data_IF_725064325292
#
_entry.id   IF_725064325292
#
_cell.length_a   1.000
_cell.length_b   1.000
_cell.length_c   1.000
_cell.angle_alpha   90.00
_cell.angle_beta   90.00
_cell.angle_gamma   90.00
#
_symmetry.space_group_name_H-M   'P 1'
#
loop_
_entity.id
_entity.type
_entity.pdbx_description
1 polymer ?
#
# COMPACT_ATOMS: atom_id res chain seq x y z
N UNK A 1 -1.76 -22.63 -4.00
CA UNK A 1 -3.49 -23.58 -4.19
C UNK A 1 -4.24 -22.49 -5.37
N UNK A 2 -5.18 -23.10 -5.55
CA UNK A 2 -6.74 -22.38 -5.71
C UNK A 2 -7.38 -22.12 -4.76
N UNK A 3 -7.68 -20.64 -4.13
CA UNK A 3 -8.48 -20.77 -3.20
C UNK A 3 -9.38 -19.50 -3.42
N UNK A 4 -10.18 -19.14 -2.46
CA UNK A 4 -11.10 -17.86 -2.72
C UNK A 4 -10.08 -16.52 -2.50
N UNK A 5 -10.52 -15.24 -3.39
CA UNK A 5 -9.46 -14.36 -3.18
C UNK A 5 -9.24 -13.74 -1.63
N UNK A 6 -8.26 -13.15 -1.20
CA UNK A 6 -7.87 -12.70 -0.36
C UNK A 6 -7.96 -13.89 1.19
N UNK A 7 -8.34 -14.91 1.00
CA UNK A 7 -8.81 -15.38 1.94
C UNK A 7 -7.47 -15.97 2.43
N UNK A 8 -6.51 -16.93 2.09
CA UNK A 8 -5.64 -17.24 2.22
C UNK A 8 -4.41 -16.50 3.06
N UNK A 9 -4.51 -15.19 2.36
CA UNK A 9 -4.11 -13.73 2.69
C UNK A 9 -4.40 -12.99 4.43
N UNK A 10 -5.73 -13.21 4.06
CA UNK A 10 -6.30 -13.01 5.80
C UNK A 10 -5.57 -14.03 6.67
N UNK A 11 -5.82 -15.35 6.58
CA UNK A 11 -5.45 -16.09 7.34
C UNK A 11 -3.79 -15.96 7.56
N UNK A 12 -3.11 -15.76 6.68
CA UNK A 12 -1.73 -15.41 7.11
C UNK A 12 -1.42 -13.95 8.02
N UNK A 13 -2.27 -13.10 7.95
CA UNK A 13 -2.26 -12.31 8.80
C UNK A 13 -2.67 -12.32 10.23
N UNK A 14 -3.53 -13.29 10.40
CA UNK A 14 -4.48 -14.18 11.39
C UNK A 14 -3.24 -14.80 11.97
N UNK A 15 -2.29 -15.46 11.64
CA UNK A 15 -1.48 -16.41 11.84
C UNK A 15 -0.72 -16.07 12.51
N UNK A 16 -0.25 -15.12 12.17
CA UNK A 16 1.02 -13.99 12.60
C UNK A 16 0.52 -12.88 13.34
N UNK A 17 -0.41 -12.59 14.10
CA UNK A 17 -1.09 -11.29 15.04
C UNK A 17 -1.06 -12.88 15.77
N UNK A 18 -1.12 -14.22 15.73
CA UNK A 18 -1.29 -14.89 16.83
C UNK A 18 0.02 -15.37 17.23
N UNK A 19 1.04 -15.45 16.10
CA UNK A 19 2.57 -15.76 17.25
C UNK A 19 2.98 -14.38 17.54
N UNK A 20 2.91 -13.54 17.21
CA UNK A 20 3.24 -11.79 17.61
C UNK A 20 2.65 -11.74 19.23
N UNK A 21 1.37 -12.01 19.14
CA UNK A 21 0.91 -11.87 20.43
C UNK A 21 1.00 -12.92 21.63
N UNK A 22 1.28 -14.23 21.07
CA UNK A 22 2.16 -15.20 21.83
C UNK A 22 3.41 -14.97 22.78
N UNK A 23 4.02 -14.30 21.43
CA UNK A 23 5.21 -13.73 22.03
C UNK A 23 5.22 -12.65 22.82
N UNK A 24 4.36 -12.20 23.56
CA UNK A 24 4.23 -10.61 24.63
C UNK A 24 5.08 -9.68 24.36
N UNK A 25 5.27 -9.10 22.65
CA UNK A 25 6.37 -8.43 22.73
C UNK A 25 5.70 -6.89 22.92
N UNK A 26 4.21 -6.46 23.37
CA UNK A 26 3.63 -5.43 23.22
C UNK A 26 2.82 -5.39 22.27
N UNK A 27 3.08 -3.95 22.29
CA UNK A 27 2.17 -3.10 20.73
C UNK A 27 2.72 -3.10 19.24
N UNK A 28 1.84 -3.64 18.84
CA UNK A 28 2.41 -4.19 17.50
C UNK A 28 0.99 -3.61 16.12
N UNK A 29 1.45 -3.19 15.01
CA UNK A 29 0.65 -3.18 14.11
C UNK A 29 1.50 -3.58 12.65
N UNK A 30 0.54 -4.40 12.04
CA UNK A 30 0.79 -4.83 10.70
C UNK A 30 -0.16 -3.83 9.71
N UNK A 31 1.19 -3.29 9.05
CA UNK A 31 0.97 -2.90 7.84
C UNK A 31 0.85 -3.47 6.39
N UNK A 32 -0.58 -3.42 5.49
CA UNK A 32 -0.70 -3.92 4.33
C UNK A 32 -0.80 -2.88 2.98
N UNK A 33 -0.51 -3.38 2.32
CA UNK A 33 -0.58 -2.83 1.16
C UNK A 33 -0.74 -4.06 -0.51
N UNK A 34 -1.35 -3.38 -1.22
CA UNK A 34 -1.27 -4.25 -2.78
C UNK A 34 -0.20 -3.72 -4.01
N UNK A 35 0.37 -4.45 -4.10
CA UNK A 35 1.32 -4.68 -5.37
C UNK A 35 0.59 -4.00 -6.47
N UNK A 36 -0.37 -4.49 -7.22
CA UNK A 36 -1.23 -3.82 -8.58
C UNK A 36 -1.73 -2.71 -7.96
N UNK A 37 -2.17 -2.38 -6.97
CA UNK A 37 -2.67 -0.61 -5.99
C UNK A 37 -0.84 0.00 -6.51
N UNK A 38 0.21 -0.06 -6.03
CA UNK A 38 1.19 0.41 -6.50
C UNK A 38 1.20 0.91 -8.18
N UNK A 39 1.57 -0.26 -8.47
CA UNK A 39 1.50 0.07 -10.34
C UNK A 39 0.42 0.78 -10.27
N UNK A 40 -0.61 0.76 -10.32
CA UNK A 40 -1.80 2.02 -10.80
C UNK A 40 -1.95 3.45 -10.05
N UNK A 41 -1.20 3.56 -9.29
CA UNK A 41 -1.33 4.77 -8.80
C UNK A 41 0.23 5.55 -8.98
N UNK A 42 1.34 4.72 -9.31
CA UNK A 42 2.05 4.88 -10.02
C UNK A 42 2.11 5.79 -11.80
N UNK A 43 1.42 4.79 -12.44
CA UNK A 43 0.51 4.78 -13.59
C UNK A 43 -0.06 6.25 -13.64
N UNK A 44 -1.27 6.47 -12.51
CA UNK A 44 -2.05 7.63 -12.19
C UNK A 44 -1.02 8.77 -11.92
N UNK A 45 -0.03 8.97 -11.55
CA UNK A 45 0.83 9.46 -11.08
C UNK A 45 1.46 9.98 -12.53
N UNK A 46 1.57 9.32 -13.66
CA UNK A 46 2.54 9.70 -14.95
C UNK A 46 3.75 8.98 -14.95
N UNK A 47 4.30 7.98 -14.13
CA UNK A 47 5.50 7.29 -13.40
C UNK A 47 5.79 6.50 -14.87
N UNK A 48 6.91 6.20 -15.77
CA UNK A 48 7.02 5.27 -16.48
C UNK A 48 6.97 4.15 -15.98
N UNK A 49 6.57 2.70 -16.91
CA UNK A 49 6.68 1.72 -16.46
C UNK A 49 7.63 0.87 -16.21
N UNK A 50 8.89 1.52 -17.08
CA UNK A 50 10.17 1.28 -16.89
C UNK A 50 11.10 1.37 -15.38
N UNK A 51 10.36 2.73 -14.76
CA UNK A 51 10.82 3.04 -13.72
C UNK A 51 10.00 2.81 -12.06
N UNK A 52 9.04 1.78 -12.66
CA UNK A 52 8.36 1.50 -11.44
C UNK A 52 8.89 0.54 -9.96
N UNK A 53 9.58 0.17 -10.40
CA UNK A 53 10.82 -0.88 -8.90
C UNK A 53 11.64 0.56 -8.85
N UNK A 54 12.22 1.26 -9.19
CA UNK A 54 12.67 2.57 -8.51
C UNK A 54 12.06 3.44 -7.91
N UNK A 55 11.00 3.70 -8.23
CA UNK A 55 10.11 4.49 -7.47
C UNK A 55 9.24 3.72 -5.98
N UNK A 56 9.26 2.35 -6.28
CA UNK A 56 8.71 1.67 -5.32
C UNK A 56 10.24 1.85 -4.24
N UNK A 57 11.40 1.71 -5.07
CA UNK A 57 12.41 1.42 -3.99
C UNK A 57 12.91 2.47 -3.06
N UNK A 58 12.20 4.45 -3.86
CA UNK A 58 12.26 5.04 -3.47
C UNK A 58 11.12 5.90 -1.90
N UNK A 59 10.14 5.13 -2.62
CA UNK A 59 9.06 5.47 -1.72
C UNK A 59 9.08 4.16 -0.32
N UNK A 60 9.49 2.70 -0.80
CA UNK A 60 9.88 2.14 0.59
C UNK A 60 10.68 2.90 2.12
N UNK A 61 11.58 3.90 1.57
CA UNK A 61 12.69 4.45 2.86
C UNK A 61 11.64 6.03 3.27
N UNK A 62 10.56 5.91 2.87
CA UNK A 62 9.33 6.42 3.58
C UNK A 62 9.39 5.93 5.21
N UNK A 63 9.78 5.15 5.52
CA UNK A 63 9.76 4.40 6.73
C UNK A 63 10.90 4.75 7.93
N UNK A 64 11.62 5.39 6.96
CA UNK A 64 13.12 6.05 7.77
C UNK A 64 13.63 7.10 7.37
N UNK A 65 13.02 7.66 6.20
CA UNK A 65 13.77 9.04 5.84
C UNK A 65 12.22 10.01 5.21
N UNK A 66 12.02 11.52 5.64
CA UNK A 66 11.45 12.28 5.44
C UNK A 66 10.86 11.96 3.96
N UNK A 67 9.27 12.69 3.50
CA UNK A 67 9.46 13.01 2.31
C UNK A 67 10.21 14.15 1.15
N UNK A 68 10.44 14.69 1.82
CA UNK A 68 11.57 15.70 1.02
C UNK A 68 12.33 15.05 0.62
N UNK A 69 13.63 13.74 1.05
CA UNK A 69 14.86 13.35 1.10
C UNK A 69 14.26 12.37 -0.04
N UNK A 70 12.90 11.74 0.10
CA UNK A 70 12.40 10.51 -0.63
C UNK A 70 11.59 11.49 -2.25
N UNK A 71 11.52 12.80 -1.94
CA UNK A 71 10.95 13.35 -3.05
C UNK A 71 12.36 13.57 -4.29
N UNK A 72 13.02 14.11 -3.78
CA UNK A 72 14.35 14.79 -4.07
C UNK A 72 15.06 13.69 -4.90
N UNK A 73 15.34 12.19 -4.23
CA UNK A 73 15.96 11.44 -4.61
C UNK A 73 15.29 10.84 -6.13
N UNK A 74 13.55 10.66 -5.86
CA UNK A 74 12.89 10.64 -7.03
C UNK A 74 13.24 11.34 -8.38
N UNK A 75 13.33 12.73 -8.25
CA UNK A 75 13.01 13.83 -9.10
C UNK A 75 14.94 13.71 -9.85
N UNK A 76 15.82 13.62 -9.02
CA UNK A 76 17.45 13.98 -9.16
C UNK A 76 18.41 12.30 -9.64
N UNK A 77 17.63 11.51 -8.95
CA UNK A 77 18.01 9.82 -9.17
C UNK A 77 17.63 9.78 -10.11
N UNK A 78 15.78 8.95 -9.65
CA UNK A 78 15.11 8.50 -10.66
C UNK A 78 15.31 9.47 -12.19
N UNK A 79 14.51 10.41 -12.01
CA UNK A 79 14.29 10.76 -13.19
C UNK A 79 12.60 11.20 -13.28
N UNK A 80 12.31 11.40 -12.58
CA UNK A 80 10.24 11.55 -13.04
C UNK A 80 10.33 12.38 -12.14
N UNK A 81 9.12 13.75 -12.82
CA UNK A 81 8.87 14.94 -12.78
C UNK A 81 8.39 15.20 -11.61
N UNK A 82 9.02 16.64 -11.26
CA UNK A 82 8.43 16.99 -10.01
C UNK A 82 6.77 17.19 -9.70
N UNK A 83 6.22 17.10 -10.60
CA UNK A 83 4.64 17.10 -10.67
C UNK A 83 4.26 16.03 -10.11
N UNK A 84 4.71 14.55 -11.22
CA UNK A 84 4.41 13.47 -10.94
C UNK A 84 5.01 12.88 -9.23
N UNK A 85 6.05 13.17 -8.71
CA UNK A 85 6.71 13.02 -7.36
C UNK A 85 6.13 13.74 -5.82
N UNK A 86 5.49 14.83 -6.78
CA UNK A 86 4.25 15.41 -5.80
C UNK A 86 2.89 15.26 -5.80
N UNK A 87 2.32 14.33 -6.52
CA UNK A 87 0.92 13.59 -6.60
C UNK A 87 1.46 12.15 -5.88
N UNK A 88 2.70 11.88 -6.34
CA UNK A 88 2.40 10.32 -5.24
C UNK A 88 2.59 10.65 -4.25
N UNK A 89 3.22 11.95 -3.73
CA UNK A 89 3.20 12.51 -2.28
C UNK A 89 1.95 12.40 -1.90
N UNK A 90 0.75 12.67 -2.31
CA UNK A 90 -0.73 13.08 -2.10
C UNK A 90 -1.09 11.61 -1.43
N UNK A 91 -0.67 10.64 -2.16
CA UNK A 91 -1.01 9.06 -1.74
C UNK A 91 -0.62 8.35 -1.09
N UNK A 92 1.32 8.52 -1.04
CA UNK A 92 1.91 7.43 -0.02
C UNK A 92 1.97 7.85 1.40
N UNK A 93 1.70 9.16 1.58
CA UNK A 93 1.28 9.51 2.52
C UNK A 93 0.17 9.26 3.48
N UNK A 94 -0.72 8.56 3.05
CA UNK A 94 -2.30 8.18 3.64
C UNK A 94 -2.26 6.54 3.95
N UNK A 95 -2.43 6.36 5.37
CA UNK A 95 -3.20 5.47 5.62
C UNK A 95 -4.15 4.99 6.57
N UNK A 96 -4.91 4.04 6.53
CA UNK A 96 -6.21 4.55 7.22
C UNK A 96 -6.91 2.85 7.26
N UNK A 97 -7.91 3.02 7.29
CA UNK A 97 -9.12 1.30 7.04
C UNK A 97 -10.13 1.18 5.49
N UNK A 98 -11.01 0.51 6.58
CA UNK A 98 -11.67 0.30 4.84
C UNK A 98 -11.91 1.41 4.19
N UNK A 99 -11.86 2.66 4.95
CA UNK A 99 -12.64 4.13 4.87
C UNK A 99 -11.81 4.84 3.65
N UNK A 100 -10.32 4.42 3.90
CA UNK A 100 -9.31 4.49 3.46
C UNK A 100 -9.80 4.37 1.85
N UNK A 101 -9.65 2.76 1.54
CA UNK A 101 -10.07 2.49 0.40
C UNK A 101 -10.95 2.62 0.17
N UNK A 102 -12.08 2.67 0.53
CA UNK A 102 -13.52 3.32 -0.30
C UNK A 102 -13.43 4.84 -0.69
N UNK A 103 -12.68 5.48 -0.28
CA UNK A 103 -12.32 6.91 -0.41
C UNK A 103 -11.59 6.93 -1.72
N UNK A 104 -10.36 6.17 -1.85
CA UNK A 104 -9.71 5.76 -2.85
C UNK A 104 -10.18 4.95 -4.33
N UNK A 105 -11.21 4.53 -3.71
CA UNK A 105 -11.94 3.84 -4.83
C UNK A 105 -12.93 4.83 -5.73
N UNK A 106 -12.81 5.78 -4.93
CA UNK A 106 -13.80 6.97 -5.68
C UNK A 106 -12.92 8.31 -5.93
N UNK A 107 -11.78 8.00 -6.23
CA UNK A 107 -10.34 8.86 -6.73
C UNK A 107 -10.76 9.00 -7.96
N UNK A 108 -10.56 10.88 -8.74
CA UNK A 108 -10.94 10.87 -10.31
C UNK A 108 -9.77 10.03 -10.63
N UNK A 109 -8.54 9.54 -10.68
CA UNK A 109 -7.53 9.36 -11.38
C UNK A 109 -7.15 8.01 -10.40
N UNK A 110 -7.57 7.21 -9.81
CA UNK A 110 -7.19 5.68 -9.75
C UNK A 110 -8.50 5.02 -9.91
N UNK A 111 -9.78 5.57 -9.99
CA UNK A 111 -11.18 5.02 -10.78
C UNK A 111 -10.75 4.89 -11.93
N UNK A 112 -10.07 5.24 -12.99
CA UNK A 112 -9.45 5.11 -14.22
C UNK A 112 -8.46 4.16 -14.53
N UNK A 113 -7.82 3.81 -13.30
CA UNK A 113 -6.80 2.85 -13.54
C UNK A 113 -6.94 1.38 -13.42
N UNK A 114 -7.31 0.31 -14.12
CA UNK A 114 -7.81 -1.28 -13.50
C UNK A 114 -7.00 -1.79 -12.58
N UNK A 115 -5.98 -1.45 -12.95
CA UNK A 115 -4.86 -1.85 -11.30
C UNK A 115 -5.35 -1.29 -10.32
N UNK A 116 -5.48 -0.22 -10.28
CA UNK A 116 -5.28 0.28 -8.98
C UNK A 116 -7.10 0.03 -8.54
N UNK A 117 -7.56 -0.07 -9.41
CA UNK A 117 -9.31 -0.81 -8.66
C UNK A 117 -9.37 -2.26 -8.61
N UNK A 118 -8.57 -3.07 -8.50
CA UNK A 118 -8.13 -4.56 -8.57
C UNK A 118 -7.50 -4.51 -7.27
N UNK A 119 -6.26 -3.62 -7.30
CA UNK A 119 -5.56 -3.62 -5.99
C UNK A 119 -6.92 -3.45 -4.40
N UNK A 120 -7.38 -2.13 -4.83
CA UNK A 120 -8.15 -1.78 -3.89
C UNK A 120 -9.63 -2.69 -3.45
N UNK A 121 -10.03 -2.82 -4.55
CA UNK A 121 -10.95 -4.20 -4.17
C UNK A 121 -10.38 -5.50 -3.24
N UNK A 122 -8.88 -5.81 -3.73
CA UNK A 122 -8.53 -6.72 -3.31
C UNK A 122 -8.05 -6.05 -1.56
N UNK A 123 -7.87 -5.22 -1.13
CA UNK A 123 -7.33 -4.53 0.24
C UNK A 123 -8.48 -4.49 0.90
N UNK A 124 -9.99 -4.37 0.29
CA UNK A 124 -11.60 -3.84 0.91
C UNK A 124 -11.94 -5.49 1.10
N UNK A 125 -11.49 -6.34 0.54
CA UNK A 125 -11.59 -7.67 1.10
C UNK A 125 -10.83 -8.36 1.83
N UNK A 126 -9.34 -8.10 1.63
CA UNK A 126 -8.85 -8.51 2.72
C UNK A 126 -8.88 -7.85 4.26
N UNK A 127 -9.28 -6.43 4.39
CA UNK A 127 -9.71 -5.60 5.44
C UNK A 127 -10.98 -6.25 6.17
N UNK A 128 -11.47 -6.19 5.40
CA UNK A 128 -13.19 -7.45 5.73
C UNK A 128 -12.81 -8.63 6.29
N UNK A 129 -12.30 -9.07 5.85
CA UNK A 129 -11.91 -10.69 6.17
C UNK A 129 -10.99 -10.70 7.87
N UNK A 130 -9.76 -9.34 7.85
CA UNK A 130 -9.32 -9.09 8.98
C UNK A 130 -10.10 -8.23 10.05
N UNK A 131 -10.91 -8.09 10.18
CA UNK A 131 -11.96 -7.60 10.68
C UNK A 131 -13.18 -8.56 11.64
N UNK A 132 -13.50 -9.37 10.37
CA UNK A 132 -14.16 -11.12 10.85
C UNK A 132 -12.97 -11.62 11.87
N UNK A 133 -12.26 -11.67 11.64
CA UNK A 133 -10.85 -12.77 12.57
C UNK A 133 -10.32 -11.57 13.98
N UNK A 134 -10.68 -10.19 14.14
CA UNK A 134 -10.86 -9.79 15.15
C UNK A 134 -10.12 -8.61 15.02
N UNK A 135 -9.14 -8.23 13.83
CA UNK A 135 -7.99 -8.00 13.97
C UNK A 135 -8.06 -6.30 13.36
N UNK A 136 -9.00 -5.95 13.27
CA UNK A 136 -9.05 -4.36 13.08
C UNK A 136 -7.90 -3.76 13.39
N UNK A 137 -7.54 -3.21 14.79
CA UNK A 137 -7.23 -2.69 15.09
C UNK A 137 -5.65 -2.99 15.41
N UNK A 138 -4.95 -3.96 14.47
CA UNK A 138 -4.06 -4.26 14.11
C UNK A 138 -3.44 -4.17 13.12
N UNK A 139 -4.64 -4.07 12.26
CA UNK A 139 -3.87 -3.67 10.21
C UNK A 139 -4.21 -2.84 10.13
N UNK A 140 -3.58 -1.98 9.17
CA UNK A 140 -3.28 -0.57 8.74
C UNK A 140 -2.91 -0.73 7.19
N UNK A 141 -4.20 -0.47 6.55
CA UNK A 141 -3.78 0.18 5.42
C UNK A 141 -2.73 1.18 5.13
N UNK A 142 -1.64 1.07 4.33
CA UNK A 142 -0.84 2.14 4.45
C UNK A 142 -0.11 2.26 3.02
N UNK A 143 0.17 3.05 2.44
CA UNK A 143 0.41 3.23 0.50
C UNK A 143 1.76 3.49 1.14
N UNK A 144 2.26 3.77 1.79
CA UNK A 144 3.95 3.95 1.67
C UNK A 144 4.34 2.55 1.84
N UNK A 145 3.88 1.27 2.26
CA UNK A 145 4.51 0.12 1.77
C UNK A 145 4.88 -0.39 1.02
N UNK A 146 6.12 -0.36 0.61
CA UNK A 146 6.82 -0.66 -1.22
C UNK A 146 7.55 -1.88 -0.92
N UNK A 147 7.14 -2.93 -0.32
CA UNK A 147 8.42 -3.94 -0.27
C UNK A 147 8.35 -5.39 -0.96
N UNK A 148 9.66 -5.91 -1.38
CA UNK A 148 9.36 -6.92 -1.73
C UNK A 148 9.15 -7.33 -3.45
N UNK A 149 9.32 -5.96 -4.24
CA UNK A 149 8.59 -5.56 -5.92
C UNK A 149 9.86 -6.03 -6.87
#
# INVERSE_FOLDING_TARGET
>A
GQYDPMLADAECLKVLTEILTSLDIGNYILKVNHRCLLDGLFEACGVPADKFRSICSSVDKLDKSPWQEVRTEMINEKGISAAAADEIGQYVRLSGGVELADKLVSDAKLSKIKSAIEGLEGIKLLLRYTDLYGLKEKVVFDLSLARGL
#
